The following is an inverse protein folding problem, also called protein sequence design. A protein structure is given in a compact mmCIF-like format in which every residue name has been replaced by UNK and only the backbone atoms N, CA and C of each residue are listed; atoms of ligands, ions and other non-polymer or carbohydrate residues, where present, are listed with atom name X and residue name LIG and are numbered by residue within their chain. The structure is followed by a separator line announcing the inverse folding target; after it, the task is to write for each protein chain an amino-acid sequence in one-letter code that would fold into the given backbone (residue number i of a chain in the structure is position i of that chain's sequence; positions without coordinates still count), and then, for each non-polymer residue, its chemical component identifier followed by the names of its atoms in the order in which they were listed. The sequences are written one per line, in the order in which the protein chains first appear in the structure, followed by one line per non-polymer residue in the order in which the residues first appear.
data_IF_136938678969
#
_entry.id   IF_136938678969
#
_cell.length_a   1.000
_cell.length_b   1.000
_cell.length_c   1.000
_cell.angle_alpha   90.00
_cell.angle_beta   90.00
_cell.angle_gamma   90.00
#
_symmetry.space_group_name_H-M   'P 1'
#
loop_
_entity.id
_entity.type
_entity.pdbx_description
1 polymer ?
#
# COMPACT_ATOMS: atom_id res chain seq x y z
N UNK A 1 -42.30 22.54 -35.02
CA UNK A 1 -41.93 21.67 -33.40
C UNK A 1 -41.11 20.93 -33.61
N UNK A 2 -39.56 20.80 -34.59
CA UNK A 2 -38.88 20.32 -34.80
C UNK A 2 -37.38 20.45 -34.07
N UNK A 3 -37.46 21.82 -34.00
CA UNK A 3 -36.16 22.30 -33.45
C UNK A 3 -35.56 21.90 -32.12
N UNK A 4 -36.57 21.75 -31.41
CA UNK A 4 -36.16 21.74 -29.85
C UNK A 4 -35.52 19.74 -29.52
N UNK A 5 -35.76 19.03 -30.57
CA UNK A 5 -35.41 17.76 -30.37
C UNK A 5 -34.29 17.29 -30.93
N UNK A 6 -33.31 18.40 -31.84
CA UNK A 6 -32.53 17.91 -32.32
C UNK A 6 -31.39 18.31 -30.88
N UNK A 7 -31.86 20.18 -30.83
CA UNK A 7 -30.76 20.50 -29.44
C UNK A 7 -30.64 19.41 -28.21
N UNK A 8 -31.89 18.98 -27.49
CA UNK A 8 -31.94 18.08 -26.62
C UNK A 8 -30.53 16.82 -27.00
N UNK A 9 -30.78 16.54 -28.00
CA UNK A 9 -29.80 15.00 -28.79
C UNK A 9 -28.19 15.65 -28.64
N UNK A 10 -28.25 16.46 -29.44
CA UNK A 10 -26.85 17.16 -29.23
C UNK A 10 -26.36 17.33 -27.90
N UNK A 11 -26.65 18.40 -26.82
CA UNK A 11 -26.59 18.51 -25.49
C UNK A 11 -26.31 17.31 -25.04
N UNK A 12 -26.98 16.01 -24.40
CA UNK A 12 -26.78 14.78 -24.45
C UNK A 12 -25.41 13.81 -24.85
N UNK A 13 -25.77 14.26 -26.40
CA UNK A 13 -24.29 13.77 -26.63
C UNK A 13 -23.12 14.13 -26.06
N UNK A 14 -22.70 15.48 -25.90
CA UNK A 14 -21.65 16.24 -25.80
C UNK A 14 -21.47 15.98 -24.47
N UNK A 15 -22.47 15.94 -23.36
CA UNK A 15 -22.68 15.46 -21.96
C UNK A 15 -21.85 14.43 -22.02
N UNK A 16 -22.15 12.93 -22.16
CA UNK A 16 -21.56 11.74 -22.69
C UNK A 16 -20.51 11.88 -23.06
N UNK A 17 -19.76 12.42 -23.88
CA UNK A 17 -18.58 12.44 -24.56
C UNK A 17 -18.07 13.36 -23.23
N UNK A 18 -18.28 13.87 -22.75
CA UNK A 18 -17.43 14.74 -21.71
C UNK A 18 -17.40 13.71 -20.70
N UNK A 19 -18.29 13.31 -20.16
CA UNK A 19 -18.05 12.53 -19.17
C UNK A 19 -17.01 11.45 -19.30
N UNK A 20 -17.43 10.53 -20.35
CA UNK A 20 -16.12 9.68 -20.91
C UNK A 20 -15.08 10.01 -21.31
N UNK A 21 -14.50 11.21 -21.14
CA UNK A 21 -13.83 11.55 -21.84
C UNK A 21 -12.77 11.80 -20.19
N UNK A 22 -13.43 12.49 -19.52
CA UNK A 22 -13.15 12.85 -17.79
C UNK A 22 -12.86 11.65 -16.98
N UNK A 23 -14.20 10.02 -17.46
CA UNK A 23 -13.03 9.14 -16.95
C UNK A 23 -12.84 8.41 -17.29
N UNK A 24 -12.32 8.52 -18.82
CA UNK A 24 -10.49 8.18 -19.00
C UNK A 24 -9.48 8.89 -18.37
N UNK A 25 -9.58 10.25 -18.59
CA UNK A 25 -8.44 10.85 -18.04
C UNK A 25 -8.75 10.33 -16.31
N UNK A 26 -9.52 10.29 -15.83
CA UNK A 26 -8.67 9.78 -14.49
C UNK A 26 -8.44 8.58 -13.90
N UNK A 27 -8.82 7.44 -15.01
CA UNK A 27 -8.48 6.33 -15.64
C UNK A 27 -6.49 6.21 -15.84
N UNK A 28 -6.35 7.11 -16.60
CA UNK A 28 -5.02 7.29 -17.03
C UNK A 28 -4.29 7.86 -15.49
N UNK A 29 -4.89 8.93 -14.70
CA UNK A 29 -4.40 9.57 -13.90
C UNK A 29 -4.20 8.43 -12.71
N UNK A 30 -4.82 7.97 -12.21
CA UNK A 30 -5.00 6.17 -10.98
C UNK A 30 -3.81 5.21 -11.83
N UNK A 31 -3.72 4.62 -13.04
CA UNK A 31 -2.45 3.98 -14.11
C UNK A 31 -1.75 4.71 -13.27
N UNK A 32 -0.81 5.90 -13.64
CA UNK A 32 0.34 6.53 -13.51
C UNK A 32 0.34 6.07 -12.19
N UNK A 33 -0.33 6.76 -11.40
CA UNK A 33 -0.60 6.86 -10.32
C UNK A 33 -0.08 5.33 -9.73
N UNK A 34 -0.72 4.35 -9.76
CA UNK A 34 -0.35 2.99 -9.33
C UNK A 34 1.17 2.73 -9.65
N UNK A 35 1.34 2.95 -10.99
CA UNK A 35 2.79 2.24 -11.45
C UNK A 35 3.58 3.35 -10.95
N UNK A 36 3.71 4.67 -10.73
CA UNK A 36 4.68 5.04 -9.72
C UNK A 36 5.01 4.46 -8.39
N UNK A 37 3.72 3.98 -7.57
CA UNK A 37 3.62 3.61 -6.58
C UNK A 37 3.63 2.15 -6.22
N UNK A 38 3.51 0.91 -7.27
CA UNK A 38 3.46 -0.39 -7.60
C UNK A 38 5.04 -0.49 -6.65
N UNK A 39 5.93 0.10 -6.23
CA UNK A 39 6.69 -0.43 -5.71
C UNK A 39 5.79 -0.62 -3.92
N UNK A 40 5.76 0.56 -3.57
CA UNK A 40 5.39 0.55 -1.92
C UNK A 40 4.03 -0.19 -1.68
N UNK A 41 3.54 -0.21 -2.66
CA UNK A 41 1.96 -1.22 -2.69
C UNK A 41 2.90 -2.55 -2.41
N UNK A 42 3.24 -3.19 -3.27
CA UNK A 42 3.96 -4.59 -3.39
C UNK A 42 4.60 -4.82 -1.83
N UNK A 43 5.45 -4.17 -1.47
CA UNK A 43 5.98 -4.45 -0.15
C UNK A 43 5.46 -4.06 1.05
N UNK A 44 4.14 -3.58 0.87
CA UNK A 44 3.30 -3.59 2.11
C UNK A 44 2.63 -4.51 1.93
N UNK A 45 2.13 -5.25 0.94
CA UNK A 45 1.53 -6.78 0.89
C UNK A 45 2.31 -7.92 1.13
N UNK A 46 3.94 -7.69 0.77
CA UNK A 46 4.35 -9.08 0.98
C UNK A 46 5.02 -9.20 2.75
N UNK A 47 5.01 -8.28 3.35
CA UNK A 47 4.79 -8.66 4.71
C UNK A 47 3.80 -9.08 5.53
N UNK A 48 2.80 -8.70 4.65
CA UNK A 48 1.55 -9.46 5.42
C UNK A 48 1.14 -10.81 4.37
N UNK A 49 1.48 -11.39 3.45
CA UNK A 49 1.00 -12.55 2.62
C UNK A 49 1.67 -13.81 3.20
N UNK A 50 1.32 -14.81 3.41
CA UNK A 50 1.70 -15.98 3.91
C UNK A 50 2.44 -16.97 2.63
N UNK A 51 2.03 -16.39 1.20
CA UNK A 51 2.48 -17.24 0.23
C UNK A 51 1.94 -16.32 -1.26
N UNK A 52 2.16 -16.49 -2.43
CA UNK A 52 2.50 -15.82 -3.71
C UNK A 52 0.85 -15.49 -4.05
N UNK A 53 -0.40 -16.37 -3.42
CA UNK A 53 -1.50 -16.29 -4.14
C UNK A 53 -2.05 -15.47 -3.33
N UNK A 54 -1.71 -15.35 -1.44
CA UNK A 54 -2.31 -13.70 -1.26
C UNK A 54 -1.51 -12.67 -1.20
N UNK A 55 0.09 -13.07 -1.53
CA UNK A 55 0.63 -11.48 -2.22
C UNK A 55 -0.34 -11.01 -3.35
N UNK A 56 -0.28 -11.60 -4.30
CA UNK A 56 -1.20 -11.58 -5.10
C UNK A 56 -2.84 -10.87 -4.98
N UNK A 57 -3.20 -11.52 -4.14
CA UNK A 57 -4.86 -11.12 -3.74
C UNK A 57 -4.63 -9.72 -3.17
N UNK A 58 -3.79 -9.73 -1.69
CA UNK A 58 -3.37 -8.23 -1.40
C UNK A 58 -3.41 -7.42 -2.57
N UNK A 59 -2.19 -7.71 -3.30
CA UNK A 59 -2.34 -6.50 -4.20
C UNK A 59 -3.22 -6.22 -5.06
N UNK A 60 -4.18 -7.03 -5.53
CA UNK A 60 -5.31 -6.96 -5.93
C UNK A 60 -6.05 -5.84 -5.49
N UNK A 61 -6.65 -6.34 -4.05
CA UNK A 61 -7.46 -5.70 -3.03
C UNK A 61 -6.91 -4.38 -2.75
N UNK A 62 -5.77 -4.27 -2.64
CA UNK A 62 -5.13 -3.26 -2.21
C UNK A 62 -5.53 -1.81 -3.37
N UNK A 63 -5.16 -2.63 -4.98
CA UNK A 63 -5.38 -1.43 -5.76
C UNK A 63 -6.53 -1.09 -6.05
N UNK A 64 -7.81 -2.02 -5.75
CA UNK A 64 -9.19 -2.01 -5.97
C UNK A 64 -9.83 -1.21 -4.67
N UNK A 65 -8.48 -0.96 -3.57
CA UNK A 65 -9.32 0.14 -2.64
C UNK A 65 -8.98 1.14 -3.04
N UNK A 66 -7.34 1.35 -3.20
CA UNK A 66 -7.03 2.90 -3.86
C UNK A 66 -8.02 3.01 -5.30
N UNK A 67 -8.44 2.23 -5.84
CA UNK A 67 -9.16 2.98 -7.23
C UNK A 67 -10.71 3.57 -6.45
N UNK A 68 -11.21 2.75 -5.63
CA UNK A 68 -12.19 3.24 -4.68
C UNK A 68 -12.28 4.69 -4.31
N UNK A 69 -11.36 4.88 -3.45
CA UNK A 69 -10.77 5.70 -2.91
C UNK A 69 -10.12 7.28 -3.40
N UNK A 70 -9.99 7.09 -4.77
CA UNK A 70 -9.18 8.23 -6.03
C UNK A 70 -9.86 9.42 -6.06
N UNK A 71 -10.92 9.25 -6.27
CA UNK A 71 -12.26 10.16 -6.68
C UNK A 71 -11.64 11.10 -4.91
N UNK A 72 -11.72 10.18 -3.77
CA UNK A 72 -11.93 11.13 -2.94
C UNK A 72 -10.56 12.09 -1.98
N UNK A 73 -9.01 11.80 -2.85
CA UNK A 73 -8.35 12.32 -2.71
C UNK A 73 -7.97 13.52 -2.85
N UNK A 74 -7.97 14.52 -1.43
CA UNK A 74 -7.79 15.84 -1.85
C UNK A 74 -6.38 16.38 -2.02
N UNK A 75 -5.67 15.40 -1.18
CA UNK A 75 -4.07 16.02 -1.66
C UNK A 75 -3.64 16.87 0.05
N UNK A 76 -4.75 16.53 0.83
CA UNK A 76 -4.35 17.11 2.38
C UNK A 76 -3.07 16.66 3.09
N UNK A 77 -3.36 14.95 2.20
CA UNK A 77 -1.29 14.40 2.67
C UNK A 77 -0.70 14.22 1.72
N UNK A 78 1.15 13.79 1.30
CA UNK A 78 1.71 13.51 0.27
C UNK A 78 0.49 12.26 -0.15
N UNK A 79 0.43 11.88 -1.43
CA UNK A 79 0.17 11.15 -2.34
C UNK A 79 0.74 9.58 -1.23
N UNK A 80 2.00 9.28 -1.20
CA UNK A 80 3.00 8.03 -0.81
C UNK A 80 2.33 8.16 0.80
N UNK A 81 1.62 8.74 1.59
CA UNK A 81 1.20 8.24 2.75
C UNK A 81 -0.22 7.95 2.68
N UNK A 82 -0.94 8.87 1.86
CA UNK A 82 -2.32 8.12 1.32
C UNK A 82 -2.12 6.42 0.84
N UNK A 83 -1.40 6.00 -0.01
CA UNK A 83 -1.11 5.05 -0.47
C UNK A 83 -0.30 3.93 0.84
N UNK A 84 0.17 4.58 1.63
CA UNK A 84 0.40 3.71 2.68
C UNK A 84 -0.46 3.49 3.70
N UNK A 85 -1.50 4.27 4.16
CA UNK A 85 -2.44 4.25 4.68
C UNK A 85 -3.51 3.17 3.99
N UNK A 86 -4.01 3.12 2.94
CA UNK A 86 -5.18 2.53 1.96
C UNK A 86 -4.14 0.87 2.21
N UNK A 87 -2.84 0.81 1.79
CA UNK A 87 -2.39 -0.62 1.52
C UNK A 87 -2.59 -1.62 2.95
N UNK A 88 -1.72 -0.79 4.04
CA UNK A 88 -1.84 -1.30 5.45
C UNK A 88 -3.02 -1.51 6.37
N UNK A 89 -3.79 -0.72 5.84
CA UNK A 89 -5.16 -0.70 6.44
C UNK A 89 -6.09 -1.95 5.97
N UNK A 90 -5.98 -2.14 4.35
CA UNK A 90 -6.29 -3.20 3.31
C UNK A 90 -5.63 -4.24 3.95
N UNK A 91 -4.42 -4.92 4.10
CA UNK A 91 -3.38 -6.06 4.67
C UNK A 91 -3.76 -6.40 6.10
N UNK A 92 -4.03 -5.00 7.10
CA UNK A 92 -4.30 -5.68 8.15
C UNK A 92 -5.72 -6.11 8.77
N UNK A 93 -6.19 -5.57 7.89
CA UNK A 93 -8.15 -6.19 7.87
C UNK A 93 -8.05 -7.52 7.21
N UNK A 94 -7.12 -7.74 6.03
CA UNK A 94 -7.40 -9.00 5.55
C UNK A 94 -7.07 -10.31 6.44
N UNK A 95 -5.71 -9.99 7.35
CA UNK A 95 -5.23 -10.56 8.08
C UNK A 95 -6.48 -10.94 9.46
N UNK A 96 -6.86 -9.74 9.73
CA UNK A 96 -8.05 -10.36 10.85
C UNK A 96 -9.12 -11.28 10.23
N UNK A 97 -9.59 -11.46 8.84
CA UNK A 97 -10.22 -11.88 8.40
C UNK A 97 -10.02 -13.86 8.19
N UNK A 98 -8.52 -13.45 7.83
CA UNK A 98 -8.21 -14.83 7.25
C UNK A 98 -7.64 -15.94 8.05
N UNK A 99 -7.56 -15.15 9.72
CA UNK A 99 -6.93 -15.81 11.11
C UNK A 99 -5.28 -16.60 11.11
N UNK A 100 -5.17 -16.43 10.20
CA UNK A 100 -3.62 -16.78 9.41
C UNK A 100 -2.67 -15.95 10.16
N UNK A 101 -1.53 -17.31 10.34
CA UNK A 101 0.19 -15.80 10.65
C UNK A 101 1.08 -16.03 9.24
N UNK A 102 1.38 -15.14 9.18
CA UNK A 102 1.84 -14.80 7.31
C UNK A 102 3.11 -15.79 7.81
N UNK A 103 3.99 -16.45 6.68
CA UNK A 103 5.09 -17.26 6.83
C UNK A 103 5.83 -16.78 5.76
N UNK A 104 6.95 -17.25 5.66
CA UNK A 104 7.93 -16.45 4.89
C UNK A 104 7.74 -16.57 3.66
N UNK A 105 7.57 -15.85 2.67
CA UNK A 105 7.96 -16.19 1.06
C UNK A 105 9.04 -16.05 0.58
N UNK A 106 9.90 -17.31 0.25
CA UNK A 106 10.68 -17.35 -0.44
C UNK A 106 11.06 -16.04 -1.65
N UNK A 107 12.09 -15.42 -1.45
CA UNK A 107 12.26 -14.23 -2.51
C UNK A 107 12.68 -14.64 -3.85
N UNK A 108 11.50 -14.28 -4.97
CA UNK A 108 11.91 -14.53 -6.52
C UNK A 108 12.71 -13.43 -6.82
N UNK A 109 13.21 -14.38 -7.95
CA UNK A 109 13.89 -12.48 -8.79
C UNK A 109 13.05 -11.41 -9.44
N UNK A 110 11.97 -11.59 -9.68
CA UNK A 110 10.83 -10.88 -9.73
C UNK A 110 10.61 -9.44 -8.41
N UNK A 111 10.54 -10.18 -7.66
CA UNK A 111 10.21 -9.85 -5.74
C UNK A 111 11.41 -9.15 -5.96
N UNK A 112 12.67 -9.26 -5.85
CA UNK A 112 14.12 -9.10 -5.56
C UNK A 112 14.28 -7.51 -6.95
N UNK A 113 13.55 -7.88 -7.50
CA UNK A 113 13.55 -6.06 -8.22
C UNK A 113 13.00 -4.79 -7.66
N UNK A 114 11.82 -5.79 -7.11
CA UNK A 114 11.02 -4.90 -6.47
C UNK A 114 11.57 -3.96 -5.13
N UNK A 115 12.78 -4.87 -4.67
CA UNK A 115 13.43 -4.58 -3.74
C UNK A 115 14.73 -4.02 -3.97
N UNK A 116 15.24 -3.95 -5.34
CA UNK A 116 16.71 -3.68 -5.88
C UNK A 116 17.32 -2.18 -4.97
N UNK A 117 16.52 -1.49 -4.88
CA UNK A 117 17.20 0.25 -4.24
C UNK A 117 17.77 -0.40 -2.90
N UNK A 118 17.56 -1.50 -2.20
CA UNK A 118 17.59 -1.82 -0.55
C UNK A 118 18.87 -2.24 -0.40
N UNK A 119 19.52 -1.33 0.64
CA UNK A 119 20.91 -1.53 0.75
C UNK A 119 20.99 -3.51 1.21
N UNK A 120 21.89 -4.24 0.90
CA UNK A 120 22.69 -5.53 1.31
C UNK A 120 21.87 -6.65 0.49
N UNK A 121 22.83 -7.64 0.57
CA UNK A 121 22.24 -8.68 -0.20
C UNK A 121 20.80 -9.13 -0.46
N UNK A 122 20.37 -10.07 -1.35
CA UNK A 122 19.31 -10.59 -1.59
C UNK A 122 18.65 -11.51 -0.05
N UNK A 123 20.36 -12.45 -0.03
CA UNK A 123 20.10 -13.23 1.39
C UNK A 123 19.62 -12.39 2.95
N UNK A 124 20.79 -11.15 2.73
CA UNK A 124 20.00 -10.53 4.08
C UNK A 124 18.96 -10.22 4.00
N UNK A 125 18.35 -9.32 3.28
CA UNK A 125 16.94 -9.25 2.82
C UNK A 125 16.19 -10.44 3.22
N UNK A 126 16.21 -11.30 2.70
CA UNK A 126 15.14 -12.32 3.18
C UNK A 126 15.09 -12.98 4.46
N UNK A 127 16.57 -12.88 5.63
CA UNK A 127 16.21 -12.77 6.58
C UNK A 127 15.98 -11.62 7.22
N UNK A 128 16.23 -10.60 7.25
CA UNK A 128 15.35 -9.77 8.01
C UNK A 128 13.95 -9.99 7.79
N UNK A 129 13.30 -10.19 6.40
CA UNK A 129 12.05 -10.11 6.23
C UNK A 129 11.49 -11.34 6.87
N UNK A 130 12.54 -12.47 7.00
CA UNK A 130 11.88 -13.56 7.85
C UNK A 130 11.57 -13.07 9.57
N UNK A 131 12.39 -12.45 10.23
CA UNK A 131 12.45 -11.74 11.13
C UNK A 131 11.43 -10.90 11.51
N UNK A 132 10.94 -9.99 10.03
CA UNK A 132 9.65 -9.32 10.63
C UNK A 132 8.31 -9.83 10.31
N UNK A 133 8.48 -11.19 10.01
CA UNK A 133 7.56 -12.02 9.61
C UNK A 133 6.79 -12.42 11.28
N UNK A 134 7.68 -12.57 12.42
CA UNK A 134 7.37 -12.79 13.69
C UNK A 134 7.27 -11.67 14.57
N UNK A 135 6.76 -10.93 13.86
CA UNK A 135 6.07 -9.48 14.92
C UNK A 135 4.79 -9.31 14.41
N UNK A 136 4.15 -8.57 15.42
CA UNK A 136 2.94 -8.42 15.60
C UNK A 136 2.13 -7.60 14.09
N UNK A 137 1.36 -7.09 13.83
CA UNK A 137 0.57 -6.61 12.75
C UNK A 137 0.68 -5.50 12.74
N UNK A 138 0.67 -4.63 14.15
CA UNK A 138 0.83 -3.28 14.00
C UNK A 138 2.80 -3.28 14.22
N UNK A 139 3.26 -3.71 14.61
CA UNK A 139 4.97 -4.10 14.80
C UNK A 139 5.60 -4.33 13.42
N UNK A 140 4.99 -5.00 12.47
CA UNK A 140 5.45 -5.21 11.46
C UNK A 140 5.24 -3.56 10.56
N UNK A 141 4.23 -2.38 10.38
CA UNK A 141 3.75 -1.79 9.89
C UNK A 141 5.19 -0.64 10.67
N UNK A 142 4.90 -1.05 11.87
CA UNK A 142 6.19 0.47 12.27
C UNK A 142 7.41 -0.19 11.60
N UNK A 143 7.65 -1.10 11.96
CA UNK A 143 9.41 -1.62 11.24
C UNK A 143 9.47 -1.40 9.57
N UNK A 144 8.33 -1.70 8.93
CA UNK A 144 8.62 -1.30 7.34
C UNK A 144 8.33 0.14 7.22
N UNK A 145 7.72 0.72 7.69
CA UNK A 145 8.02 2.80 8.02
C UNK A 145 8.84 3.36 8.29
N UNK A 146 9.59 2.76 9.14
CA UNK A 146 11.08 3.14 9.63
C UNK A 146 12.38 2.61 8.94
N UNK A 147 12.08 1.74 8.17
CA UNK A 147 13.27 1.06 6.71
C UNK A 147 12.88 1.75 5.67
N UNK A 148 11.71 2.44 5.50
CA UNK A 148 11.27 3.53 4.53
C UNK A 148 11.63 5.11 4.96
N UNK A 149 12.46 5.23 6.15
CA UNK A 149 13.24 6.49 6.37
C UNK A 149 11.51 7.22 6.67
N UNK A 150 10.45 7.05 7.00
CA UNK A 150 9.33 7.85 7.21
C UNK A 150 9.48 8.84 8.72
N UNK A 151 9.07 9.91 8.77
CA UNK A 151 9.17 10.54 9.99
C UNK A 151 8.05 9.91 10.92
N UNK A 152 8.54 10.24 12.45
CA UNK A 152 7.56 9.53 13.16
C UNK A 152 6.25 9.93 12.61
N UNK A 153 6.07 11.45 12.73
CA UNK A 153 4.92 12.24 12.37
C UNK A 153 3.76 11.42 11.23
N UNK A 154 4.50 11.03 9.99
CA UNK A 154 4.17 10.39 8.55
C UNK A 154 3.27 9.04 9.40
N UNK A 155 4.79 8.44 10.00
CA UNK A 155 4.23 7.20 10.54
C UNK A 155 2.21 7.25 11.37
N UNK A 156 2.73 8.10 12.65
CA UNK A 156 1.50 8.73 13.11
C UNK A 156 0.63 8.71 11.82
N UNK A 157 0.41 9.47 11.05
CA UNK A 157 -0.65 9.44 10.13
C UNK A 157 -0.88 8.42 9.24
N UNK A 158 0.18 7.96 9.18
CA UNK A 158 0.00 6.59 8.17
C UNK A 158 -0.92 5.31 9.09
N UNK A 159 -0.56 4.96 10.22
CA UNK A 159 -0.90 4.75 11.04
C UNK A 159 -2.25 4.83 12.28
N UNK A 160 -2.66 6.05 12.46
CA UNK A 160 -3.53 6.31 12.95
C UNK A 160 -3.63 6.20 14.38
N UNK A 161 -2.13 7.09 14.92
CA UNK A 161 -1.73 6.38 16.38
C UNK A 161 -1.42 7.96 16.65
N UNK A 162 -0.97 8.24 17.97
CA UNK A 162 0.20 9.25 17.92
C UNK A 162 1.52 9.41 17.81
N UNK A 163 1.65 10.33 17.53
CA UNK A 163 3.27 10.19 17.38
C UNK A 163 4.16 9.66 18.47
N UNK A 164 3.67 9.98 19.64
CA UNK A 164 4.29 9.29 21.00
C UNK A 164 4.36 7.60 21.04
N UNK A 165 2.88 7.25 20.80
CA UNK A 165 2.91 6.04 20.58
C UNK A 165 3.51 5.38 19.38
N UNK A 166 3.91 6.00 18.27
CA UNK A 166 4.78 5.65 17.49
C UNK A 166 6.73 5.09 18.30
N UNK A 167 6.66 6.52 18.66
CA UNK A 167 8.11 6.42 19.30
C UNK A 167 8.56 5.00 20.39
N UNK A 168 7.27 5.10 20.67
CA UNK A 168 7.54 3.74 22.31
C UNK A 168 7.47 3.07 21.64
N UNK A 169 6.51 2.23 20.90
CA UNK A 169 6.01 1.17 20.47
C UNK A 169 7.25 0.44 19.11
N UNK A 170 8.11 1.76 18.37
CA UNK A 170 8.68 1.31 17.35
C UNK A 170 10.36 0.89 18.65
N UNK A 171 10.15 1.81 19.48
CA UNK A 171 11.98 1.16 20.36
C UNK A 171 11.84 -0.05 20.68
N UNK A 172 10.38 -0.22 21.06
CA UNK A 172 10.19 -1.96 21.86
C UNK A 172 9.97 -3.24 20.57
N UNK A 173 9.48 -2.52 19.38
CA UNK A 173 9.65 -3.59 18.57
C UNK A 173 11.75 -3.61 17.81
N UNK A 174 12.18 -2.53 17.68
CA UNK A 174 13.64 -2.89 17.81
C UNK A 174 14.34 -3.30 18.59
N UNK A 175 14.17 -3.18 19.74
CA UNK A 175 14.91 -4.05 20.87
C UNK A 175 14.32 -5.42 20.78
N UNK A 176 12.98 -5.74 20.42
CA UNK A 176 12.58 -7.10 19.81
C UNK A 176 13.20 -7.68 19.17
N UNK A 177 13.37 -7.02 17.83
CA UNK A 177 14.33 -7.62 16.56
C UNK A 177 16.01 -7.57 16.46
N UNK A 178 16.42 -6.83 17.64
CA UNK A 178 17.86 -7.30 17.95
C UNK A 178 17.70 -8.29 18.94
N UNK A 179 16.81 -8.39 19.62
CA UNK A 179 17.36 -10.02 20.32
C UNK A 179 16.94 -11.30 19.52
N UNK A 180 15.81 -11.36 18.55
CA UNK A 180 15.65 -12.24 17.63
C UNK A 180 17.01 -12.44 16.69
N UNK A 181 17.34 -11.80 16.46
CA UNK A 181 18.68 -11.74 15.58
C UNK A 181 20.15 -12.17 15.84
N UNK A 182 20.23 -12.05 17.38
CA UNK A 182 21.28 -12.55 18.10
C UNK A 182 20.88 -13.80 18.49
N UNK A 183 20.07 -14.67 18.47
CA UNK A 183 20.00 -16.35 18.99
C UNK A 183 19.56 -16.89 17.75
#
# INVERSE_FOLDING_TARGET
MACNFFIVSATNWVQRKSETMKTTQTENEFLDMIAAQKRIIYKVCYIYAKDQDDLNDLFQETVLNLWKSFPHFRGDSKLTTWVYRIAMNTCITFLRRSNTRPQTIPMTAEMAGQFADEEGTASQRQELYKLINQLGKLERALILLWLEERSYQEMAEILGISKNNVAVKLNRVREKLKKMSNN
#
